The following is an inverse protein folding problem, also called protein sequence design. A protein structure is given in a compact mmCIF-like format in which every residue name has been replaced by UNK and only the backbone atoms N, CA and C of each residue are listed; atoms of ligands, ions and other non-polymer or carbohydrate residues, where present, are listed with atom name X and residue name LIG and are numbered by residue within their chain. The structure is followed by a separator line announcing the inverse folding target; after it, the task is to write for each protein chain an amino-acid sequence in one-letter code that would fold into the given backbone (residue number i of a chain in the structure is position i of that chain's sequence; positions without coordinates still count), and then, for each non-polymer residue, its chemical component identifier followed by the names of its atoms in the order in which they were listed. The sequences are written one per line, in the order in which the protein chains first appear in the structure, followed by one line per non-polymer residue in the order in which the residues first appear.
data_IF_310498567830
#
_entry.id   IF_310498567830
#
_cell.length_a   1.000
_cell.length_b   1.000
_cell.length_c   1.000
_cell.angle_alpha   90.00
_cell.angle_beta   90.00
_cell.angle_gamma   90.00
#
_symmetry.space_group_name_H-M   'P 1'
#
loop_
_entity.id
_entity.type
_entity.pdbx_description
1 polymer ?
#
# COMPACT_ATOMS: atom_id res chain seq x y z
N UNK A 1 26.66 22.84 -46.70
CA UNK A 1 27.07 21.12 -46.00
C UNK A 1 26.28 21.58 -44.79
N UNK A 2 25.65 20.43 -44.57
CA UNK A 2 24.86 21.12 -43.42
C UNK A 2 25.98 20.74 -42.19
N UNK A 3 25.03 21.56 -41.33
CA UNK A 3 25.94 21.86 -40.33
C UNK A 3 24.93 21.22 -38.83
N UNK A 4 25.35 19.66 -38.86
CA UNK A 4 24.67 19.04 -37.90
C UNK A 4 24.83 19.20 -36.63
N UNK A 5 23.51 19.93 -36.05
CA UNK A 5 23.67 20.56 -34.66
C UNK A 5 23.87 19.60 -33.49
N UNK A 6 25.06 18.49 -34.02
CA UNK A 6 25.73 17.76 -32.88
C UNK A 6 26.66 18.68 -32.46
N UNK A 7 26.86 19.34 -31.41
CA UNK A 7 28.46 19.85 -30.59
C UNK A 7 28.79 18.77 -29.95
N UNK A 8 29.86 19.12 -29.81
CA UNK A 8 31.08 18.21 -28.78
C UNK A 8 30.45 18.13 -27.28
N UNK A 9 29.66 19.52 -27.00
CA UNK A 9 28.74 19.69 -25.49
C UNK A 9 27.75 18.62 -25.74
N UNK A 10 27.06 18.54 -26.73
CA UNK A 10 25.83 17.55 -26.82
C UNK A 10 26.42 15.55 -26.40
N UNK A 11 27.49 15.76 -27.15
CA UNK A 11 27.99 14.27 -26.62
C UNK A 11 29.16 14.23 -25.89
N UNK A 12 29.51 15.29 -24.95
CA UNK A 12 29.56 14.99 -23.85
C UNK A 12 29.01 14.36 -22.54
N UNK A 13 27.76 15.44 -22.80
CA UNK A 13 26.14 15.19 -22.32
C UNK A 13 25.44 14.24 -22.34
N UNK A 14 24.99 13.47 -23.35
CA UNK A 14 25.29 12.12 -23.56
C UNK A 14 26.01 10.98 -23.17
N UNK A 15 27.16 11.27 -23.18
CA UNK A 15 27.55 10.37 -22.20
C UNK A 15 27.90 10.17 -21.04
N UNK A 16 28.10 11.31 -20.16
CA UNK A 16 27.57 11.18 -18.82
C UNK A 16 26.63 10.87 -18.38
N UNK A 17 25.32 10.91 -19.16
CA UNK A 17 23.75 10.13 -18.62
C UNK A 17 24.01 8.86 -18.83
N UNK A 18 24.89 8.21 -19.88
CA UNK A 18 25.19 7.09 -20.02
C UNK A 18 25.71 6.31 -18.95
N UNK A 19 26.76 7.35 -18.51
CA UNK A 19 27.57 6.82 -17.33
C UNK A 19 26.88 6.79 -15.87
N UNK A 20 26.17 7.03 -15.66
CA UNK A 20 24.87 7.58 -14.86
C UNK A 20 23.76 6.83 -14.98
N UNK A 21 23.39 5.86 -15.90
CA UNK A 21 22.28 4.47 -16.12
C UNK A 21 23.52 4.08 -15.41
N UNK A 22 24.46 3.37 -16.25
CA UNK A 22 25.60 2.50 -15.64
C UNK A 22 25.53 2.06 -14.55
N UNK A 23 25.75 3.20 -13.83
CA UNK A 23 26.04 3.26 -12.37
C UNK A 23 24.43 3.23 -10.92
N UNK A 24 23.53 4.06 -12.06
CA UNK A 24 22.40 3.18 -11.40
C UNK A 24 21.90 1.99 -11.56
N UNK A 25 22.27 0.90 -12.67
CA UNK A 25 21.69 0.01 -12.91
C UNK A 25 23.35 -0.80 -11.82
N UNK A 26 24.63 -0.74 -11.66
CA UNK A 26 25.17 -0.96 -11.07
C UNK A 26 24.84 -1.37 -9.59
N UNK A 27 23.97 -0.48 -8.76
CA UNK A 27 23.47 0.05 -7.75
C UNK A 27 22.34 -1.08 -7.33
N UNK A 28 21.18 -0.70 -8.56
CA UNK A 28 20.18 -1.61 -8.56
C UNK A 28 20.53 -3.41 -8.24
N UNK A 29 21.00 -3.80 -8.76
CA UNK A 29 21.81 -5.19 -8.86
C UNK A 29 22.46 -5.24 -7.63
N UNK A 30 23.59 -4.49 -7.10
CA UNK A 30 24.00 -5.06 -5.72
C UNK A 30 22.87 -4.93 -4.84
N UNK A 31 21.55 -3.65 -4.71
CA UNK A 31 20.71 -3.89 -3.92
C UNK A 31 20.07 -5.43 -3.94
N UNK A 32 19.69 -5.86 -5.21
CA UNK A 32 18.59 -6.57 -5.66
C UNK A 32 19.43 -8.47 -4.71
N UNK A 33 21.12 -8.09 -5.29
CA UNK A 33 21.28 -9.47 -4.60
C UNK A 33 21.37 -9.04 -3.22
N UNK A 34 22.19 -8.02 -2.44
CA UNK A 34 21.67 -8.11 -0.94
C UNK A 34 20.22 -8.16 -0.36
N UNK A 35 19.22 -8.41 -1.25
CA UNK A 35 17.67 -8.21 -0.68
C UNK A 35 17.68 -9.38 -0.93
N UNK A 36 18.02 -10.36 -1.92
CA UNK A 36 18.10 -12.16 -2.08
C UNK A 36 18.92 -12.75 -0.64
N UNK A 37 20.72 -12.00 -0.25
CA UNK A 37 20.92 -12.78 0.31
C UNK A 37 19.90 -12.61 1.68
N UNK A 38 19.49 -11.43 2.07
CA UNK A 38 19.41 -11.11 3.57
C UNK A 38 17.98 -11.71 3.57
N UNK A 39 17.12 -12.09 2.33
CA UNK A 39 16.17 -12.96 2.62
C UNK A 39 16.49 -14.66 2.88
N UNK A 40 17.65 -15.13 2.54
CA UNK A 40 17.91 -16.50 2.67
C UNK A 40 18.05 -16.08 4.17
N UNK A 41 19.37 -15.94 4.40
CA UNK A 41 19.73 -15.41 5.60
C UNK A 41 18.52 -15.57 6.74
N UNK A 42 17.07 -14.33 6.49
CA UNK A 42 16.09 -14.80 7.59
C UNK A 42 15.21 -15.91 7.28
N UNK A 43 15.67 -16.61 6.23
CA UNK A 43 14.71 -17.60 5.82
C UNK A 43 15.08 -19.22 6.81
N UNK A 44 16.69 -19.04 6.73
CA UNK A 44 17.63 -19.73 7.42
C UNK A 44 17.69 -19.68 9.13
N UNK A 45 17.59 -18.41 9.51
CA UNK A 45 17.33 -17.93 10.69
C UNK A 45 15.93 -18.08 11.34
N UNK A 46 14.86 -18.49 10.78
CA UNK A 46 13.59 -18.92 11.00
C UNK A 46 13.39 -20.25 11.17
N UNK A 47 14.14 -20.73 10.23
CA UNK A 47 14.41 -21.99 10.02
C UNK A 47 15.13 -22.90 11.54
N UNK A 48 16.46 -22.44 11.72
CA UNK A 48 16.96 -22.74 12.77
C UNK A 48 16.14 -22.15 14.49
N UNK A 49 15.84 -21.12 14.46
CA UNK A 49 14.57 -20.99 15.10
C UNK A 49 13.32 -21.74 15.55
N UNK A 50 12.89 -22.46 14.04
CA UNK A 50 11.83 -23.47 14.37
C UNK A 50 12.71 -24.98 15.06
N UNK A 51 13.48 -25.24 14.44
CA UNK A 51 13.99 -26.72 15.19
C UNK A 51 14.60 -26.27 16.78
N UNK A 52 15.24 -25.45 17.08
CA UNK A 52 15.58 -25.35 18.25
C UNK A 52 14.31 -24.97 19.35
N UNK A 53 12.85 -24.36 19.00
CA UNK A 53 11.76 -24.38 19.53
C UNK A 53 11.03 -25.84 19.67
N UNK A 54 11.12 -26.81 18.33
CA UNK A 54 10.72 -28.38 18.53
C UNK A 54 11.42 -29.05 19.49
N UNK A 55 12.89 -28.82 19.28
CA UNK A 55 13.90 -29.66 20.75
C UNK A 55 13.84 -29.13 21.82
N UNK A 56 13.41 -28.04 22.33
CA UNK A 56 13.11 -27.68 23.62
C UNK A 56 11.71 -27.34 24.56
N UNK A 57 11.24 -26.66 23.66
CA UNK A 57 9.51 -26.52 24.31
C UNK A 57 8.44 -27.31 23.92
N UNK A 58 8.67 -27.60 22.54
CA UNK A 58 6.99 -28.48 21.85
C UNK A 58 7.24 -29.73 23.08
N UNK A 59 8.29 -30.01 22.54
CA UNK A 59 8.59 -31.76 23.50
C UNK A 59 7.90 -31.65 25.06
N UNK A 60 8.51 -30.55 25.69
CA UNK A 60 7.89 -30.34 27.11
C UNK A 60 6.69 -30.17 27.17
N UNK A 61 5.90 -29.38 26.36
CA UNK A 61 4.66 -28.46 26.35
C UNK A 61 3.77 -29.71 25.98
N UNK A 62 4.03 -31.05 24.79
CA UNK A 62 3.46 -31.41 24.44
C UNK A 62 3.01 -32.91 25.73
N UNK A 63 3.96 -33.21 26.76
CA UNK A 63 3.67 -33.89 27.35
C UNK A 63 2.64 -33.41 28.54
N UNK A 64 2.50 -32.24 28.78
CA UNK A 64 1.11 -31.90 29.52
C UNK A 64 -0.29 -31.93 28.72
N UNK A 65 -0.11 -32.52 27.44
CA UNK A 65 -1.49 -32.47 26.63
C UNK A 65 -2.70 -32.80 27.47
N UNK A 66 -2.24 -34.11 28.64
CA UNK A 66 -3.24 -35.03 29.49
C UNK A 66 -4.07 -34.34 30.21
N UNK A 67 -3.17 -33.37 31.08
CA UNK A 67 -3.51 -32.35 31.95
C UNK A 67 -3.86 -31.29 32.17
N UNK A 68 -3.32 -30.42 30.67
CA UNK A 68 -3.81 -29.15 30.46
C UNK A 68 -4.18 -29.17 28.80
N UNK A 69 -4.97 -29.36 28.30
CA UNK A 69 -5.30 -29.65 26.51
C UNK A 69 -5.58 -28.15 26.41
N UNK A 70 -5.87 -27.40 26.62
CA UNK A 70 -6.46 -25.56 26.69
C UNK A 70 -4.67 -25.34 26.14
N UNK A 71 -4.26 -25.26 27.31
CA UNK A 71 -2.85 -24.71 27.58
C UNK A 71 -1.73 -25.16 26.09
N UNK A 72 -2.08 -26.62 25.71
CA UNK A 72 -1.14 -26.54 24.59
C UNK A 72 -1.91 -26.46 23.38
N UNK A 73 -3.23 -26.05 23.42
CA UNK A 73 -3.44 -25.92 22.00
C UNK A 73 -3.11 -24.15 22.22
N UNK A 74 -3.29 -23.41 23.01
CA UNK A 74 -3.24 -22.20 23.03
C UNK A 74 -1.48 -21.78 22.50
N UNK A 75 -0.58 -23.00 23.19
CA UNK A 75 0.62 -22.68 22.67
C UNK A 75 0.75 -22.52 21.13
N UNK A 76 0.47 -23.87 20.79
CA UNK A 76 0.57 -24.62 19.46
C UNK A 76 -0.33 -23.06 18.53
N UNK A 77 -1.19 -22.82 18.37
CA UNK A 77 -2.29 -21.81 18.01
C UNK A 77 -0.76 -20.37 18.25
N UNK A 78 -0.56 -20.40 19.14
CA UNK A 78 0.40 -18.62 19.34
C UNK A 78 1.90 -18.95 18.41
N UNK A 79 2.60 -20.15 18.08
CA UNK A 79 3.41 -20.65 17.84
C UNK A 79 3.27 -20.54 16.19
N UNK A 80 1.76 -20.68 15.31
CA UNK A 80 2.38 -20.33 14.56
C UNK A 80 2.28 -19.26 13.77
N UNK A 81 3.14 -18.67 12.86
CA UNK A 81 3.54 -17.71 12.38
C UNK A 81 2.27 -17.33 11.30
N UNK A 82 1.98 -15.98 12.01
CA UNK A 82 0.77 -15.51 11.05
C UNK A 82 1.55 -15.09 9.68
N UNK A 83 1.25 -15.29 8.78
CA UNK A 83 1.45 -14.43 7.53
C UNK A 83 0.77 -13.29 7.41
N UNK A 84 1.31 -12.33 7.59
CA UNK A 84 1.01 -10.93 7.02
C UNK A 84 1.01 -11.46 5.83
N UNK A 85 -0.42 -10.54 5.26
CA UNK A 85 -0.72 -10.53 3.72
C UNK A 85 0.31 -8.92 3.47
N UNK A 86 1.15 -9.39 3.09
CA UNK A 86 1.88 -8.34 2.25
C UNK A 86 1.20 -7.88 0.91
N UNK A 87 0.07 -8.06 0.60
CA UNK A 87 -0.39 -7.53 -0.49
C UNK A 87 -0.95 -5.88 -0.11
N UNK A 88 0.17 -5.51 -0.75
CA UNK A 88 -0.74 -3.78 -1.19
C UNK A 88 -1.92 -3.43 -1.73
N UNK A 89 -3.00 -3.92 -1.54
CA UNK A 89 -4.24 -3.53 -1.55
C UNK A 89 -4.67 -2.41 -1.86
N UNK A 90 -4.60 -1.84 -2.93
CA UNK A 90 -5.16 -0.57 -3.06
C UNK A 90 -6.65 -0.15 -3.72
N UNK A 91 -7.33 0.57 -2.55
CA UNK A 91 -8.36 0.94 -2.37
C UNK A 91 -8.97 2.04 -3.03
N UNK A 92 -9.87 1.30 -3.55
CA UNK A 92 -10.53 2.43 -4.70
C UNK A 92 -12.02 2.51 -4.69
N UNK A 93 -12.13 3.41 -5.65
CA UNK A 93 -13.94 4.22 -4.99
C UNK A 93 -14.27 4.94 -6.41
N UNK A 94 -15.28 5.21 -6.70
CA UNK A 94 -15.91 5.76 -7.33
C UNK A 94 -17.04 6.64 -6.46
N UNK A 95 -16.82 8.40 -7.35
CA UNK A 95 -17.77 9.53 -6.67
C UNK A 95 -18.46 9.80 -7.53
N UNK A 96 -19.78 9.70 -6.95
CA UNK A 96 -21.26 10.38 -8.22
C UNK A 96 -22.07 11.25 -7.18
N UNK A 97 -22.36 11.94 -8.35
CA UNK A 97 -23.68 13.19 -7.36
C UNK A 97 -24.73 12.41 -7.39
N UNK A 98 -25.39 12.62 -6.21
CA UNK A 98 -26.36 12.12 -5.47
C UNK A 98 -27.90 12.34 -6.09
N UNK A 99 -28.18 13.83 -6.62
CA UNK A 99 -29.19 13.96 -7.50
C UNK A 99 -29.27 13.96 -9.32
N UNK A 100 -27.79 13.67 -9.82
CA UNK A 100 -27.89 13.51 -11.06
C UNK A 100 -27.24 12.48 -11.57
N UNK A 101 -26.71 11.37 -10.35
CA UNK A 101 -26.33 9.86 -10.50
C UNK A 101 -24.96 10.32 -11.66
N UNK A 102 -24.33 11.47 -11.96
CA UNK A 102 -23.23 11.47 -12.71
C UNK A 102 -22.10 11.52 -12.22
N UNK A 103 -20.93 11.13 -12.68
CA UNK A 103 -19.51 10.63 -11.74
C UNK A 103 -19.12 12.08 -11.76
N UNK A 104 -18.48 12.69 -10.14
CA UNK A 104 -17.86 14.09 -9.89
C UNK A 104 -16.28 13.75 -10.54
N UNK A 105 -15.74 15.07 -10.93
CA UNK A 105 -14.88 15.15 -11.58
C UNK A 105 -14.22 16.34 -11.16
N UNK A 106 -12.54 16.19 -10.93
CA UNK A 106 -11.79 17.24 -10.35
C UNK A 106 -12.52 17.55 -8.64
N UNK A 107 -11.94 16.89 -7.98
CA UNK A 107 -11.27 17.07 -6.50
C UNK A 107 -10.55 16.30 -5.71
N UNK A 108 -10.50 16.31 -4.35
CA UNK A 108 -9.81 15.91 -3.64
C UNK A 108 -10.19 14.90 -2.68
N UNK A 109 -9.56 13.48 -2.32
CA UNK A 109 -9.68 12.77 -1.10
C UNK A 109 -8.32 12.25 -0.23
N UNK A 110 -8.92 13.14 1.01
CA UNK A 110 -7.46 12.81 1.78
C UNK A 110 -8.19 11.89 3.06
N UNK A 111 -7.28 11.17 3.92
CA UNK A 111 -7.56 10.16 4.71
C UNK A 111 -6.88 11.26 5.86
N UNK A 112 -8.36 11.24 7.10
CA UNK A 112 -7.73 11.96 8.50
C UNK A 112 -6.96 11.73 8.76
N UNK A 113 -6.60 10.47 9.40
CA UNK A 113 -5.70 9.44 10.24
C UNK A 113 -4.20 9.57 9.78
N UNK A 114 -4.16 9.41 8.46
CA UNK A 114 -2.58 9.33 7.38
C UNK A 114 -2.96 10.72 6.59
N UNK A 115 -1.69 11.26 6.50
CA UNK A 115 -1.31 12.04 5.42
C UNK A 115 -1.60 11.37 4.32
N UNK A 116 -2.26 10.87 3.66
CA UNK A 116 -2.64 10.43 2.60
C UNK A 116 -3.82 10.99 1.82
N UNK A 117 -3.19 11.71 0.25
CA UNK A 117 -4.12 12.34 -0.39
C UNK A 117 -4.05 11.87 -1.78
N UNK A 118 -5.36 11.74 -2.66
CA UNK A 118 -5.56 11.36 -3.89
C UNK A 118 -6.08 12.05 -4.60
N UNK A 119 -5.96 12.22 -5.65
CA UNK A 119 -6.91 13.31 -6.64
C UNK A 119 -8.06 12.28 -7.42
N UNK A 120 -9.18 13.22 -7.32
CA UNK A 120 -10.00 12.36 -8.08
C UNK A 120 -10.09 12.64 -10.03
N UNK A 121 -9.63 11.54 -10.38
CA UNK A 121 -10.18 11.29 -11.94
C UNK A 121 -11.09 11.85 -12.98
N UNK A 122 -11.04 11.89 -13.82
CA UNK A 122 -11.90 12.89 -14.87
C UNK A 122 -13.07 12.23 -14.60
N UNK A 123 -12.75 10.57 -14.72
CA UNK A 123 -14.32 9.69 -14.33
C UNK A 123 -14.30 9.35 -12.79
N UNK A 124 -14.33 9.82 -12.18
CA UNK A 124 -14.72 10.09 -10.96
C UNK A 124 -13.88 9.12 -9.73
N UNK A 125 -13.04 8.92 -10.72
CA UNK A 125 -12.29 7.31 -9.65
C UNK A 125 -11.28 7.58 -8.90
N UNK A 126 -11.00 7.22 -7.98
CA UNK A 126 -10.20 7.76 -6.83
C UNK A 126 -9.52 6.05 -6.36
N UNK A 127 -8.44 5.95 -6.40
CA UNK A 127 -6.99 5.02 -5.51
C UNK A 127 -6.18 5.41 -4.95
N UNK A 128 -6.18 4.73 -3.69
CA UNK A 128 -5.13 4.73 -2.66
C UNK A 128 -4.35 4.03 -2.51
N UNK A 129 -2.78 3.54 -3.02
CA UNK A 129 -1.95 2.75 -3.22
C UNK A 129 -1.43 2.74 -1.86
N UNK A 130 -1.19 1.04 -1.60
CA UNK A 130 -1.11 0.83 -0.11
C UNK A 130 -1.49 1.05 1.08
N UNK A 131 -2.62 1.05 0.99
CA UNK A 131 -3.73 1.27 2.00
C UNK A 131 -3.59 0.42 3.84
N UNK A 132 -3.32 0.75 4.43
CA UNK A 132 -2.88 -0.07 5.71
C UNK A 132 -4.28 -0.62 5.76
N UNK A 133 -4.12 -1.36 6.89
CA UNK A 133 -5.45 -2.44 7.57
C UNK A 133 -5.83 -1.25 8.74
N UNK A 134 -7.66 -1.36 8.69
CA UNK A 134 -7.64 -0.49 9.85
C UNK A 134 -8.97 -0.24 9.66
N UNK A 135 -9.72 1.16 10.57
CA UNK A 135 -10.65 1.68 10.75
C UNK A 135 -10.07 3.30 10.13
N UNK A 136 -10.56 3.85 8.97
CA UNK A 136 -9.93 4.77 8.80
C UNK A 136 -11.16 5.96 7.98
N UNK A 137 -11.30 7.29 8.45
CA UNK A 137 -11.95 8.20 8.18
C UNK A 137 -11.84 8.90 6.26
N UNK A 138 -12.25 8.42 5.21
CA UNK A 138 -12.11 9.52 4.06
C UNK A 138 -12.91 10.85 4.72
N UNK A 139 -12.07 12.04 3.91
CA UNK A 139 -12.58 13.09 3.73
C UNK A 139 -12.40 13.62 2.02
N UNK A 140 -13.93 13.89 1.63
CA UNK A 140 -13.82 14.27 0.20
C UNK A 140 -14.07 15.39 -0.28
N UNK A 141 -13.65 16.44 -0.79
CA UNK A 141 -13.49 17.91 -1.22
C UNK A 141 -13.57 18.07 -2.49
N UNK A 142 -14.31 19.12 -3.09
CA UNK A 142 -14.59 19.26 -4.04
C UNK A 142 -14.87 20.88 -4.44
N UNK A 143 -15.09 21.79 -5.23
CA UNK A 143 -15.28 23.23 -5.15
C UNK A 143 -16.73 23.25 -5.53
N UNK A 144 -17.58 22.23 -6.04
CA UNK A 144 -18.97 22.41 -6.65
C UNK A 144 -19.78 21.46 -5.23
N UNK A 145 -19.19 20.74 -4.62
CA UNK A 145 -19.85 19.87 -3.87
C UNK A 145 -19.98 20.37 -2.21
N UNK A 146 -20.58 19.63 -1.44
CA UNK A 146 -20.26 19.79 0.09
C UNK A 146 -19.35 18.61 -0.13
N UNK A 147 -18.52 18.75 1.30
CA UNK A 147 -17.40 18.00 1.84
C UNK A 147 -17.96 16.75 2.62
N UNK A 148 -17.87 15.72 2.38
CA UNK A 148 -18.29 14.22 2.72
C UNK A 148 -17.26 13.68 3.80
N UNK A 149 -17.88 13.33 4.76
CA UNK A 149 -16.54 12.11 5.37
C UNK A 149 -17.47 11.12 5.16
N UNK A 150 -16.47 10.17 5.14
CA UNK A 150 -17.15 8.32 5.10
C UNK A 150 -16.17 7.47 6.10
N UNK A 151 -16.32 7.16 6.73
CA UNK A 151 -15.69 5.83 7.35
C UNK A 151 -15.65 4.48 6.89
N UNK A 152 -14.41 4.06 6.33
CA UNK A 152 -14.17 2.67 5.97
C UNK A 152 -13.69 1.89 6.90
N UNK A 153 -13.74 0.63 7.02
CA UNK A 153 -12.93 -0.21 7.62
C UNK A 153 -12.22 -1.38 6.48
N UNK A 154 -10.98 -1.34 6.46
CA UNK A 154 -10.49 -2.01 5.55
C UNK A 154 -9.95 -3.75 6.59
N UNK A 155 -9.98 -4.44 5.59
CA UNK A 155 -9.51 -5.75 6.43
C UNK A 155 -8.06 -6.96 5.26
N UNK A 156 -7.09 -7.00 5.80
CA UNK A 156 -6.00 -7.33 5.16
C UNK A 156 -6.05 -8.03 3.88
N UNK A 157 -7.82 -8.83 3.79
CA UNK A 157 -7.66 -9.65 2.33
C UNK A 157 -8.58 -9.28 1.33
N UNK A 158 -9.25 -8.15 1.16
CA UNK A 158 -10.20 -7.71 0.13
C UNK A 158 -9.65 -6.29 0.15
N UNK A 159 -10.23 -6.21 -1.49
CA UNK A 159 -10.67 -5.01 -2.33
C UNK A 159 -11.52 -4.53 -1.85
N UNK A 160 -11.53 -2.90 -1.39
CA UNK A 160 -12.48 -2.31 -0.71
C UNK A 160 -12.97 -1.31 -2.30
N UNK A 161 -13.80 -1.39 -2.85
CA UNK A 161 -14.40 -0.44 -3.95
C UNK A 161 -15.64 0.32 -3.02
N UNK A 162 -15.79 1.32 -3.17
CA UNK A 162 -16.55 2.55 -1.97
C UNK A 162 -17.22 3.35 -3.22
N UNK A 163 -18.74 3.15 -3.25
CA UNK A 163 -19.25 4.18 -3.84
C UNK A 163 -19.93 5.50 -2.62
N UNK A 164 -19.28 6.58 -3.38
CA UNK A 164 -19.05 7.94 -2.78
C UNK A 164 -20.32 8.57 -3.10
N UNK A 165 -21.42 9.41 -2.51
CA UNK A 165 -22.38 10.13 -3.16
C UNK A 165 -22.06 11.43 -2.25
N UNK A 166 -22.29 12.45 -3.36
CA UNK A 166 -21.89 14.02 -2.99
C UNK A 166 -23.06 14.74 -2.83
N UNK A 167 -23.44 15.50 -2.34
CA UNK A 167 -24.54 16.69 -2.35
C UNK A 167 -23.67 18.18 -3.02
N UNK A 168 -24.68 18.24 -4.18
CA UNK A 168 -24.01 19.80 -4.95
C UNK A 168 -24.20 20.82 -3.50
N UNK A 169 -23.20 21.65 -3.35
CA UNK A 169 -23.20 23.11 -2.84
C UNK A 169 -23.94 24.30 -3.36
N UNK A 170 -24.98 24.46 -2.76
CA UNK A 170 -25.87 25.77 -3.33
C UNK A 170 -25.31 26.56 -3.54
N UNK A 171 -25.86 27.43 -4.66
CA UNK A 171 -25.37 28.77 -4.64
C UNK A 171 -25.89 29.87 -4.05
N UNK A 172 -25.29 30.51 -3.34
CA UNK A 172 -25.91 31.79 -3.02
C UNK A 172 -26.00 32.92 -4.28
N UNK A 173 -27.49 33.09 -3.94
CA UNK A 173 -28.11 34.17 -4.64
C UNK A 173 -27.89 35.52 -4.58
N UNK A 174 -26.93 36.17 -5.10
CA UNK A 174 -26.87 37.79 -4.96
C UNK A 174 -27.98 38.27 -4.78
N UNK A 175 -28.07 38.53 -3.56
CA UNK A 175 -29.29 39.68 -3.61
C UNK A 175 -29.97 40.86 -4.00
#
# INVERSE_FOLDING_TARGET
MANYSITAEFITAYKKRIDDIEDKNADKIRIKEQNKLNKKEFEDLIRTTDIFLKEKLDWSIESYRVSHPDMVNAYFSARKLQKVNTSHIDVRGFIVDKETGSAISYGEVSVVENDMQTKITKNGYFSFKNFPDGEFTLKVENINYETTMITIRRYSNQYLNIKVEMQPQPLPHPA
#
